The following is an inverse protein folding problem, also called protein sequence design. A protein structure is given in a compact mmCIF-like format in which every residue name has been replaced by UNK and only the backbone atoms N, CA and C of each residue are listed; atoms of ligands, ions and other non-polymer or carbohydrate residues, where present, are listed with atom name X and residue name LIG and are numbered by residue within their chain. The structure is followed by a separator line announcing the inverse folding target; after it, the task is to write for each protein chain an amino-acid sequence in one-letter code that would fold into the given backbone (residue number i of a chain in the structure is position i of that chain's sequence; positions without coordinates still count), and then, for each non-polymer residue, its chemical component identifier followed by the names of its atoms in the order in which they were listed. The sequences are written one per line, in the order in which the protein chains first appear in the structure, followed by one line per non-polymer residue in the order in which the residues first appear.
data_IF_296614581675
#
_entry.id   IF_296614581675
#
_cell.length_a   1.000
_cell.length_b   1.000
_cell.length_c   1.000
_cell.angle_alpha   90.00
_cell.angle_beta   90.00
_cell.angle_gamma   90.00
#
_symmetry.space_group_name_H-M   'P 1'
#
loop_
_entity.id
_entity.type
_entity.pdbx_description
1 polymer ?
#
# COMPACT_ATOMS: atom_id res chain seq x y z
N UNK A 1 18.32 9.64 28.68
CA UNK A 1 18.93 8.59 27.58
C UNK A 1 16.92 8.53 26.76
N UNK A 2 16.79 8.86 25.62
CA UNK A 2 15.87 8.39 24.46
C UNK A 2 15.94 7.19 24.28
N UNK A 3 15.22 6.10 25.16
CA UNK A 3 15.02 4.92 23.88
C UNK A 3 14.33 5.09 22.39
N UNK A 4 15.08 4.76 22.03
CA UNK A 4 14.77 4.91 20.38
C UNK A 4 13.74 4.07 19.99
N UNK A 5 12.28 4.68 19.77
CA UNK A 5 11.70 4.11 19.48
C UNK A 5 11.48 3.09 18.69
N UNK A 6 10.57 1.66 18.58
CA UNK A 6 10.70 0.88 17.29
C UNK A 6 9.98 1.31 16.34
N UNK A 7 10.23 1.40 14.65
CA UNK A 7 9.86 1.97 13.62
C UNK A 7 8.43 2.19 13.28
N UNK A 8 8.02 1.10 14.12
CA UNK A 8 6.22 1.02 13.93
C UNK A 8 5.98 2.22 15.14
N UNK A 9 5.95 1.98 16.05
CA UNK A 9 5.65 3.05 16.87
C UNK A 9 6.15 4.52 16.71
N UNK A 10 7.43 4.83 15.86
CA UNK A 10 7.26 6.16 15.36
C UNK A 10 6.49 6.29 14.49
N UNK A 11 5.58 5.49 13.78
CA UNK A 11 4.51 5.81 12.86
C UNK A 11 3.49 6.13 13.38
N UNK A 12 3.39 5.30 14.56
CA UNK A 12 1.88 5.39 14.93
C UNK A 12 1.90 6.63 16.03
N UNK A 13 3.23 7.07 16.56
CA UNK A 13 3.08 8.36 17.42
C UNK A 13 2.85 9.41 16.69
N UNK A 14 4.17 9.32 15.10
CA UNK A 14 3.22 10.12 14.10
C UNK A 14 1.85 10.52 13.33
N UNK A 15 1.34 9.68 12.99
CA UNK A 15 -0.30 9.25 12.95
C UNK A 15 -0.65 9.71 13.72
N UNK A 16 -0.39 9.34 15.03
CA UNK A 16 -1.44 10.61 16.26
C UNK A 16 -0.89 12.24 16.38
N UNK A 17 0.12 12.21 16.27
CA UNK A 17 0.33 13.84 16.31
C UNK A 17 -0.09 14.56 14.88
N UNK A 18 -0.26 14.19 14.30
CA UNK A 18 -1.27 14.46 12.82
C UNK A 18 -2.79 14.63 12.88
N UNK A 19 -3.53 13.29 13.99
CA UNK A 19 -4.48 13.66 13.78
C UNK A 19 -4.38 14.80 14.82
N UNK A 20 -3.59 15.01 15.88
CA UNK A 20 -3.81 16.03 17.12
C UNK A 20 -3.69 17.29 16.40
N UNK A 21 -3.03 17.25 15.41
CA UNK A 21 -2.44 18.77 15.02
C UNK A 21 -3.03 19.20 13.85
N UNK A 22 -4.49 18.24 13.01
CA UNK A 22 -5.02 18.78 11.89
C UNK A 22 -6.40 19.06 13.09
N UNK A 23 -6.74 18.23 13.69
CA UNK A 23 -7.93 18.55 14.95
C UNK A 23 -7.88 19.74 15.19
N UNK A 24 -6.93 20.71 16.18
CA UNK A 24 -6.19 22.06 16.18
C UNK A 24 -6.89 23.30 15.65
N UNK A 25 -5.84 22.67 14.42
CA UNK A 25 -5.84 23.58 13.26
C UNK A 25 -7.24 23.86 12.67
N UNK A 26 -8.09 22.50 12.37
CA UNK A 26 -9.44 22.48 11.96
C UNK A 26 -10.18 23.64 12.96
N UNK A 27 -10.01 23.46 14.20
CA UNK A 27 -10.90 23.90 15.19
C UNK A 27 -10.34 25.28 14.74
N UNK A 28 -9.27 25.50 14.95
CA UNK A 28 -8.43 27.30 14.92
C UNK A 28 -9.35 27.90 14.06
N UNK A 29 -9.45 27.52 12.29
CA UNK A 29 -9.44 27.74 11.56
C UNK A 29 -10.99 28.20 11.03
N UNK A 30 -11.83 27.12 11.17
CA UNK A 30 -13.48 27.46 11.44
C UNK A 30 -13.60 28.50 13.01
N UNK A 31 -13.24 28.25 13.65
CA UNK A 31 -13.37 29.60 15.05
C UNK A 31 -13.26 30.97 14.49
N UNK A 32 -11.75 31.07 13.55
CA UNK A 32 -11.18 32.28 13.09
C UNK A 32 -11.85 32.60 11.88
N UNK A 33 -12.98 31.77 11.18
CA UNK A 33 -13.69 32.03 10.26
C UNK A 33 -15.21 31.94 10.70
N UNK A 34 -15.90 32.09 12.19
CA UNK A 34 -16.70 32.50 12.80
C UNK A 34 -18.04 31.32 12.02
N UNK A 35 -17.80 30.21 11.97
CA UNK A 35 -18.80 29.12 11.36
C UNK A 35 -19.24 28.65 12.47
N UNK A 36 -20.56 28.81 12.79
CA UNK A 36 -21.56 28.05 13.79
C UNK A 36 -21.70 26.64 14.77
N UNK A 37 -20.94 26.04 13.95
CA UNK A 37 -20.38 24.37 14.41
C UNK A 37 -18.90 23.99 14.06
N UNK A 38 -17.77 24.41 15.12
CA UNK A 38 -15.94 24.38 14.26
C UNK A 38 -15.90 22.54 14.80
N UNK A 39 -16.81 21.98 15.59
CA UNK A 39 -16.75 20.81 16.02
C UNK A 39 -16.66 19.60 14.31
N UNK A 40 -17.12 20.19 13.09
CA UNK A 40 -17.95 19.54 12.46
C UNK A 40 -16.64 19.53 11.11
N UNK A 41 -15.35 20.92 11.57
CA UNK A 41 -14.32 20.83 10.76
C UNK A 41 -13.42 19.80 11.36
N UNK A 42 -13.50 20.23 12.77
CA UNK A 42 -12.65 18.71 13.45
C UNK A 42 -12.61 17.51 12.86
N UNK A 43 -14.01 16.97 13.23
CA UNK A 43 -14.43 15.77 12.66
C UNK A 43 -14.24 15.14 11.25
N UNK A 44 -14.45 16.01 10.45
CA UNK A 44 -14.08 16.28 8.61
C UNK A 44 -12.31 16.08 8.48
N UNK A 45 -11.88 16.82 9.56
CA UNK A 45 -10.33 16.77 9.54
C UNK A 45 -10.02 15.37 9.33
N UNK A 46 -10.50 15.10 10.77
CA UNK A 46 -9.83 13.82 11.09
C UNK A 46 -10.22 12.50 10.34
N UNK A 47 -11.56 12.37 9.74
CA UNK A 47 -11.81 11.72 8.76
C UNK A 47 -11.59 11.46 7.67
N UNK A 48 -11.01 12.55 6.77
CA UNK A 48 -10.15 12.57 5.94
C UNK A 48 -9.33 12.26 6.23
N UNK A 49 -8.24 12.27 7.42
CA UNK A 49 -7.08 11.94 7.58
C UNK A 49 -6.70 10.13 7.73
N UNK A 50 -7.72 9.62 8.39
CA UNK A 50 -8.49 8.93 8.67
C UNK A 50 -8.31 7.65 7.65
N UNK A 51 -9.36 8.06 6.55
CA UNK A 51 -9.93 7.51 5.38
C UNK A 51 -9.15 7.27 4.33
N UNK A 52 -8.40 8.50 3.96
CA UNK A 52 -7.03 8.67 3.01
C UNK A 52 -6.29 7.14 3.41
N UNK A 53 -6.02 6.32 3.97
CA UNK A 53 -4.81 5.64 4.68
C UNK A 53 -5.64 4.62 3.45
N UNK A 54 -4.87 4.05 2.15
CA UNK A 54 -5.34 3.28 0.93
C UNK A 54 -6.05 3.64 -0.31
N UNK A 55 -6.04 5.35 -0.56
CA UNK A 55 -7.01 5.70 -1.42
C UNK A 55 -6.18 7.43 -1.32
N UNK A 56 -6.60 7.97 -2.67
CA UNK A 56 -6.02 9.39 -3.06
C UNK A 56 -6.83 10.85 -2.22
N UNK A 57 -6.07 10.79 -1.40
CA UNK A 57 -6.66 12.02 -0.21
C UNK A 57 -7.18 13.42 -0.54
N UNK A 58 -7.43 13.29 -2.30
CA UNK A 58 -7.94 14.40 -3.60
C UNK A 58 -9.25 13.89 -2.89
N UNK A 59 -9.23 12.43 -3.66
CA UNK A 59 -10.38 11.85 -4.06
C UNK A 59 -11.71 11.79 -2.81
N UNK A 60 -10.99 11.30 -1.80
CA UNK A 60 -11.70 11.74 -0.06
C UNK A 60 -12.55 12.80 -0.06
N UNK A 61 -11.17 14.02 -0.12
CA UNK A 61 -12.05 15.21 0.29
C UNK A 61 -13.08 15.98 -0.70
N UNK A 62 -12.82 15.44 -2.26
CA UNK A 62 -13.55 16.10 -3.09
C UNK A 62 -14.84 14.92 -2.96
N UNK A 63 -14.96 13.85 -2.92
CA UNK A 63 -16.43 13.25 -2.64
C UNK A 63 -17.12 13.26 -1.30
N UNK A 64 -16.13 13.94 -0.42
CA UNK A 64 -16.84 14.84 1.18
C UNK A 64 -16.99 16.04 0.60
N UNK A 65 -16.82 16.79 0.29
CA UNK A 65 -17.40 18.52 -0.78
C UNK A 65 -18.27 18.29 -1.31
N UNK A 66 -18.18 17.21 -2.49
CA UNK A 66 -19.72 17.03 -3.21
C UNK A 66 -21.04 16.29 -2.38
N UNK A 67 -20.25 15.37 -1.59
CA UNK A 67 -21.70 14.84 -0.83
C UNK A 67 -22.26 15.64 0.08
N UNK A 68 -21.49 16.66 0.58
CA UNK A 68 -22.07 17.04 1.42
C UNK A 68 -22.94 18.54 0.58
N UNK A 69 -22.24 18.90 -0.31
CA UNK A 69 -23.40 19.44 -0.97
C UNK A 69 -24.94 18.96 -1.45
N UNK A 70 -24.64 17.96 -2.06
CA UNK A 70 -25.52 17.01 -2.72
C UNK A 70 -26.66 17.12 -1.53
N UNK A 71 -26.37 16.18 0.05
CA UNK A 71 -26.73 16.12 1.14
C UNK A 71 -27.76 17.53 1.62
N UNK A 72 -26.85 19.00 1.54
CA UNK A 72 -27.60 19.76 1.44
C UNK A 72 -28.05 20.60 1.02
N UNK A 73 -28.15 20.89 -0.55
CA UNK A 73 -29.14 20.83 -1.24
C UNK A 73 -30.23 20.14 -1.09
N UNK A 74 -30.39 18.74 -1.07
CA UNK A 74 -31.64 17.63 -0.68
C UNK A 74 -32.08 18.42 0.29
N UNK A 75 -31.67 18.36 1.43
CA UNK A 75 -32.22 18.50 3.30
C UNK A 75 -31.92 20.00 3.00
N UNK A 76 -32.13 21.22 2.33
CA UNK A 76 -32.40 22.27 2.22
C UNK A 76 -33.80 22.68 1.66
N UNK A 77 -34.24 22.19 0.05
CA UNK A 77 -34.93 21.73 -0.14
C UNK A 77 -36.73 21.60 0.77
N UNK A 78 -35.89 20.02 1.23
CA UNK A 78 -37.04 19.58 2.50
C UNK A 78 -37.50 20.41 3.40
N UNK A 79 -36.41 20.81 3.82
CA UNK A 79 -36.54 22.38 4.66
C UNK A 79 -36.99 23.25 4.72
N UNK A 80 -37.37 23.76 3.57
CA UNK A 80 -37.98 25.09 2.87
C UNK A 80 -39.12 24.44 2.86
N UNK A 81 -39.28 23.53 2.19
CA UNK A 81 -41.22 22.97 2.30
C UNK A 81 -41.63 23.22 3.53
N UNK A 82 -40.77 23.07 4.47
CA UNK A 82 -41.49 23.29 6.08
C UNK A 82 -42.94 22.37 6.48
N UNK A 83 -42.43 20.97 6.19
CA UNK A 83 -43.56 19.88 6.49
C UNK A 83 -44.36 20.31 7.85
N UNK A 84 -45.52 20.33 8.06
CA UNK A 84 -45.74 20.80 8.90
C UNK A 84 -46.73 19.38 10.02
N UNK A 85 -46.04 20.06 11.24
CA UNK A 85 -46.21 18.54 12.17
C UNK A 85 -45.09 17.23 12.32
N UNK A 86 -44.87 17.01 13.36
CA UNK A 86 -43.97 15.79 13.76
C UNK A 86 -43.89 14.41 12.45
N UNK A 87 -45.24 14.36 12.73
CA UNK A 87 -45.11 13.21 11.75
C UNK A 87 -44.81 13.40 9.88
N UNK A 88 -44.92 14.36 9.59
CA UNK A 88 -44.30 14.78 8.23
C UNK A 88 -43.08 15.24 8.32
N UNK A 89 -43.02 15.58 9.64
CA UNK A 89 -41.06 15.96 9.58
C UNK A 89 -40.43 13.99 9.40
N UNK A 90 -40.89 13.46 10.06
CA UNK A 90 -40.47 12.24 10.54
C UNK A 90 -40.54 11.38 9.12
N UNK A 91 -41.93 11.96 8.23
CA UNK A 91 -41.83 10.88 6.76
C UNK A 91 -40.89 11.74 5.89
N UNK A 92 -40.58 12.86 6.01
CA UNK A 92 -39.89 13.25 4.75
C UNK A 92 -38.31 13.20 5.26
N UNK A 93 -37.93 13.23 6.28
CA UNK A 93 -36.22 13.02 6.52
C UNK A 93 -36.21 11.65 6.59
N UNK A 94 -37.34 10.71 6.75
CA UNK A 94 -36.51 9.12 6.37
C UNK A 94 -36.88 8.89 4.87
N UNK A 95 -37.71 9.55 3.97
CA UNK A 95 -37.98 9.63 3.18
C UNK A 95 -36.31 10.22 2.23
N UNK A 96 -36.16 11.25 2.55
CA UNK A 96 -34.61 11.90 2.07
C UNK A 96 -33.56 11.20 2.49
N UNK A 97 -33.15 10.73 3.54
CA UNK A 97 -32.32 9.98 4.30
C UNK A 97 -32.24 8.46 3.25
N UNK A 98 -33.49 8.06 2.98
CA UNK A 98 -33.48 6.25 2.39
C UNK A 98 -33.11 6.72 1.66
N UNK A 99 -33.76 7.41 0.54
CA UNK A 99 -33.61 8.17 -1.39
C UNK A 99 -32.32 7.83 -1.28
N UNK A 100 -30.99 9.09 -0.28
CA UNK A 100 -30.17 9.69 -0.29
C UNK A 100 -29.40 8.13 -0.36
N UNK A 101 -29.38 7.68 0.38
CA UNK A 101 -28.43 6.18 0.95
C UNK A 101 -28.94 4.89 -0.17
N UNK A 102 -29.87 5.11 -0.65
CA UNK A 102 -30.17 4.18 -1.86
C UNK A 102 -29.25 4.72 -2.83
N UNK A 103 -29.47 5.81 -3.41
CA UNK A 103 -28.57 6.53 -4.61
C UNK A 103 -26.89 6.35 -4.54
N UNK A 104 -26.54 6.43 -2.93
CA UNK A 104 -25.35 5.72 -2.36
C UNK A 104 -24.77 4.99 -2.47
N UNK A 105 -25.72 3.69 -3.21
CA UNK A 105 -24.77 2.96 -3.34
C UNK A 105 -24.62 2.16 -4.72
N UNK A 106 -23.22 2.12 -5.02
CA UNK A 106 -22.25 2.09 -6.31
C UNK A 106 -21.50 3.55 -5.90
N UNK A 107 -22.13 4.64 -5.46
CA UNK A 107 -21.25 5.98 -5.40
C UNK A 107 -21.04 6.14 -3.91
N UNK A 108 -19.22 6.12 -3.57
CA UNK A 108 -18.87 6.54 -2.72
C UNK A 108 -19.01 8.21 -2.53
N UNK A 109 -18.90 8.53 -3.34
CA UNK A 109 -19.48 10.63 -3.11
C UNK A 109 -20.53 10.69 -2.77
N UNK A 110 -21.45 10.12 -2.82
CA UNK A 110 -23.04 9.94 -1.87
C UNK A 110 -22.70 9.77 -0.68
N UNK A 111 -21.43 9.01 0.29
CA UNK A 111 -21.94 8.03 1.32
C UNK A 111 -22.48 9.49 2.50
N UNK A 112 -21.68 10.63 2.30
CA UNK A 112 -22.12 11.68 3.34
C UNK A 112 -23.70 11.93 3.39
N UNK A 113 -24.19 12.06 2.09
CA UNK A 113 -25.10 12.89 1.59
C UNK A 113 -26.33 12.84 2.85
N UNK A 114 -26.69 11.37 3.10
CA UNK A 114 -27.66 11.42 4.25
C UNK A 114 -27.76 11.78 5.62
N UNK A 115 -26.79 11.89 5.95
CA UNK A 115 -25.91 12.64 7.18
C UNK A 115 -26.16 14.02 6.91
N UNK A 116 -25.39 14.84 6.32
CA UNK A 116 -25.57 16.35 5.87
C UNK A 116 -27.11 16.63 5.61
N UNK A 117 -28.13 15.54 4.96
CA UNK A 117 -29.61 16.48 4.62
C UNK A 117 -30.42 16.04 5.96
N UNK A 118 -29.82 15.25 6.52
CA UNK A 118 -30.75 15.08 7.85
C UNK A 118 -30.48 15.77 8.92
N UNK A 119 -28.98 16.69 8.97
CA UNK A 119 -28.67 17.62 9.86
C UNK A 119 -29.19 18.95 9.47
N UNK A 120 -29.79 19.36 8.23
CA UNK A 120 -29.92 20.61 7.81
C UNK A 120 -31.30 20.66 7.86
N UNK A 121 -32.41 19.61 7.75
CA UNK A 121 -33.69 19.21 7.56
C UNK A 121 -34.18 19.62 9.42
N UNK A 122 -33.22 18.80 9.87
CA UNK A 122 -33.57 19.19 11.55
C UNK A 122 -33.17 20.01 11.77
N UNK A 123 -32.49 20.75 11.69
CA UNK A 123 -31.56 21.89 12.02
C UNK A 123 -32.59 23.07 11.35
N UNK A 124 -32.61 22.99 10.42
CA UNK A 124 -33.75 24.13 9.40
C UNK A 124 -34.75 24.80 9.89
N UNK A 125 -35.26 24.59 10.92
CA UNK A 125 -36.68 24.76 11.91
C UNK A 125 -36.00 26.15 12.69
N UNK A 126 -35.28 26.38 12.93
CA UNK A 126 -33.60 27.47 13.34
C UNK A 126 -34.09 29.15 13.07
N UNK A 127 -33.85 29.55 13.59
CA UNK A 127 -33.66 31.28 13.47
C UNK A 127 -32.78 31.97 11.94
N UNK A 128 -31.95 31.05 11.93
CA UNK A 128 -31.11 31.16 10.90
C UNK A 128 -31.55 30.68 9.33
N UNK A 129 -32.67 29.83 9.40
CA UNK A 129 -33.35 29.45 7.98
C UNK A 129 -32.72 28.04 7.57
N UNK A 130 -32.74 27.23 6.92
CA UNK A 130 -32.25 26.25 6.01
C UNK A 130 -31.43 26.59 5.26
N UNK A 131 -31.25 27.74 4.29
CA UNK A 131 -30.30 28.13 3.39
C UNK A 131 -29.22 28.57 4.20
N UNK A 132 -29.23 29.18 5.25
CA UNK A 132 -27.83 29.45 6.00
C UNK A 132 -27.13 28.62 6.55
N UNK A 133 -28.16 27.74 7.18
CA UNK A 133 -28.04 26.20 7.65
C UNK A 133 -27.12 25.24 6.92
N UNK A 134 -27.56 24.76 5.76
CA UNK A 134 -26.78 24.39 4.54
C UNK A 134 -25.45 25.00 4.36
N UNK A 135 -25.32 26.35 3.68
CA UNK A 135 -23.97 26.88 3.71
C UNK A 135 -23.28 26.61 4.32
N UNK A 136 -23.71 26.74 5.66
CA UNK A 136 -22.80 26.81 6.91
C UNK A 136 -21.61 25.19 6.85
N UNK A 137 -22.87 24.28 6.97
CA UNK A 137 -22.29 22.92 6.77
C UNK A 137 -21.65 22.99 5.37
N UNK A 138 -21.67 23.25 4.10
CA UNK A 138 -20.83 23.23 3.62
C UNK A 138 -19.53 23.67 3.64
N UNK A 139 -19.17 24.67 4.11
CA UNK A 139 -18.30 25.52 4.67
C UNK A 139 -17.17 24.77 5.61
N UNK A 140 -17.91 24.17 6.92
CA UNK A 140 -17.29 23.62 7.92
C UNK A 140 -16.57 22.18 7.34
N UNK A 141 -17.48 21.76 6.00
CA UNK A 141 -16.84 20.72 5.63
C UNK A 141 -15.56 20.72 4.99
N UNK A 142 -15.90 21.74 4.09
CA UNK A 142 -14.40 22.15 2.97
C UNK A 142 -13.65 22.60 3.86
N UNK A 143 -13.83 23.55 5.10
CA UNK A 143 -12.57 23.79 6.29
C UNK A 143 -11.85 22.50 6.34
N UNK A 144 -12.37 21.86 7.19
CA UNK A 144 -12.14 20.35 8.16
C UNK A 144 -11.59 19.57 6.85
N UNK A 145 -12.25 19.36 5.52
CA UNK A 145 -11.57 18.93 4.21
C UNK A 145 -10.22 19.08 4.03
N UNK A 146 -9.83 20.40 3.53
CA UNK A 146 -9.18 20.90 3.27
C UNK A 146 -7.59 20.70 4.40
N UNK A 147 -8.20 21.11 5.63
CA UNK A 147 -7.07 21.05 6.60
C UNK A 147 -6.39 19.21 6.78
N UNK A 148 -7.50 18.53 6.69
CA UNK A 148 -7.16 17.15 6.78
C UNK A 148 -6.01 16.61 5.58
N UNK A 149 -6.67 17.39 4.29
CA UNK A 149 -5.46 17.12 3.24
C UNK A 149 -4.00 17.51 3.65
N UNK A 150 -4.24 19.11 3.85
CA UNK A 150 -2.88 19.66 4.38
C UNK A 150 -2.10 19.01 5.26
N UNK A 151 -2.95 18.40 6.29
CA UNK A 151 -2.15 17.95 7.41
C UNK A 151 -1.68 16.76 6.73
N UNK A 152 -2.27 15.40 5.71
CA UNK A 152 -1.81 14.59 5.36
C UNK A 152 -0.68 14.98 4.08
N UNK A 153 -0.66 16.16 3.54
CA UNK A 153 0.55 16.44 2.62
C UNK A 153 1.98 17.11 3.38
N UNK A 154 1.75 17.91 4.61
CA UNK A 154 2.85 17.99 5.09
C UNK A 154 3.29 17.04 5.56
N UNK A 155 2.76 16.08 6.37
CA UNK A 155 3.33 14.81 7.33
C UNK A 155 3.80 13.92 6.81
N UNK A 156 3.04 13.52 5.71
CA UNK A 156 3.01 11.80 4.66
C UNK A 156 4.38 11.34 3.92
N UNK A 157 3.97 12.10 3.13
CA UNK A 157 4.30 11.23 1.54
C UNK A 157 5.76 11.00 1.47
N UNK A 158 6.70 10.96 2.28
CA UNK A 158 7.93 10.29 2.20
C UNK A 158 8.03 9.16 3.38
N UNK A 159 7.50 8.86 4.31
CA UNK A 159 6.80 7.84 5.13
C UNK A 159 6.41 6.82 4.74
N UNK A 160 5.41 6.67 3.58
CA UNK A 160 4.42 5.88 2.80
C UNK A 160 5.28 5.03 2.41
N UNK A 161 6.04 5.36 1.06
CA UNK A 161 6.72 5.32 0.18
C UNK A 161 7.75 4.82 0.53
N UNK A 162 8.85 5.01 1.68
CA UNK A 162 9.86 4.49 2.43
C UNK A 162 9.42 2.81 3.06
N UNK A 163 8.26 3.05 3.50
CA UNK A 163 7.16 1.72 4.32
C UNK A 163 7.17 0.89 2.62
N UNK A 164 6.70 0.87 2.10
CA UNK A 164 6.30 1.03 1.00
C UNK A 164 7.75 -0.24 0.11
N UNK A 165 8.39 0.67 -0.05
CA UNK A 165 9.93 -0.07 -0.71
C UNK A 165 10.52 -0.98 0.57
N UNK A 166 10.35 -0.76 1.76
CA UNK A 166 10.86 -1.74 2.50
C UNK A 166 9.77 -3.18 2.44
N UNK A 167 8.40 -2.94 2.59
CA UNK A 167 7.56 -4.46 2.74
C UNK A 167 8.01 -4.99 1.25
N UNK A 168 8.22 -3.87 0.16
CA UNK A 168 8.71 -4.65 -1.13
C UNK A 168 10.15 -4.98 -1.12
N UNK A 169 11.23 -5.36 -0.23
CA UNK A 169 12.05 -5.28 0.27
C UNK A 169 11.98 -6.72 1.18
N UNK A 170 11.38 -6.98 1.64
CA UNK A 170 10.72 -8.18 2.31
C UNK A 170 9.97 -9.29 1.99
N UNK A 171 9.67 -8.80 0.93
CA UNK A 171 8.76 -9.88 0.70
C UNK A 171 9.51 -10.59 -0.74
N UNK A 172 10.34 -10.07 -0.98
CA UNK A 172 11.56 -10.11 -2.07
C UNK A 172 11.97 -11.15 -1.23
N UNK A 173 13.05 -11.17 0.08
CA UNK A 173 13.35 -11.56 0.67
C UNK A 173 12.44 -12.81 1.38
N UNK A 174 11.54 -12.90 1.67
CA UNK A 174 10.41 -13.69 1.77
C UNK A 174 10.38 -14.63 0.56
N UNK A 175 10.31 -14.31 -0.55
CA UNK A 175 10.27 -15.25 -1.71
C UNK A 175 11.43 -15.81 -2.25
N UNK A 176 12.45 -14.96 -1.80
CA UNK A 176 13.92 -15.82 -1.81
C UNK A 176 14.20 -16.85 -1.26
N UNK A 177 13.45 -16.78 0.20
CA UNK A 177 14.02 -17.98 1.15
C UNK A 177 13.28 -19.02 0.96
N UNK A 178 11.76 -18.87 0.42
CA UNK A 178 10.74 -19.77 0.59
C UNK A 178 10.87 -20.48 -1.06
N UNK A 179 11.53 -19.89 -2.15
CA UNK A 179 11.89 -20.45 -3.04
C UNK A 179 13.57 -21.26 -2.67
N UNK A 180 14.15 -21.02 -2.31
CA UNK A 180 15.58 -21.81 -1.71
C UNK A 180 15.08 -22.94 -1.01
N UNK A 181 14.02 -22.98 -0.66
CA UNK A 181 13.08 -24.29 0.83
C UNK A 181 12.74 -25.46 -0.44
N UNK A 182 12.19 -24.60 -1.38
CA UNK A 182 11.03 -25.53 -2.67
C UNK A 182 12.44 -26.10 -3.00
N UNK A 183 13.75 -25.55 -3.42
CA UNK A 183 14.80 -26.72 -4.15
C UNK A 183 15.10 -27.60 -3.49
N UNK A 184 14.91 -27.64 -1.86
CA UNK A 184 15.51 -28.98 -1.30
C UNK A 184 14.77 -30.26 -1.17
N UNK A 185 13.47 -29.95 -2.37
CA UNK A 185 12.65 -30.82 -2.60
C UNK A 185 12.34 -31.76 -1.52
N UNK A 186 12.48 -33.31 -1.87
CA UNK A 186 11.82 -34.32 -0.59
C UNK A 186 12.36 -33.82 0.48
N UNK A 187 13.62 -33.53 0.85
CA UNK A 187 14.92 -32.84 1.85
C UNK A 187 13.54 -32.20 2.86
N UNK A 188 12.47 -30.73 2.28
CA UNK A 188 12.41 -30.23 2.98
C UNK A 188 10.83 -30.77 3.94
N UNK A 189 11.15 -30.15 4.89
CA UNK A 189 9.96 -30.17 6.10
C UNK A 189 8.56 -29.59 4.94
N UNK A 190 7.60 -30.64 5.31
CA UNK A 190 6.72 -29.73 4.57
C UNK A 190 5.36 -29.02 5.67
N UNK A 191 5.93 -29.07 6.97
CA UNK A 191 5.24 -28.41 8.01
C UNK A 191 6.09 -27.07 7.78
N UNK A 192 7.47 -27.06 7.60
CA UNK A 192 7.82 -25.20 7.23
C UNK A 192 7.65 -25.01 6.07
N UNK A 193 7.49 -26.05 5.13
CA UNK A 193 7.17 -25.01 3.56
C UNK A 193 5.68 -24.55 3.57
N UNK A 194 4.73 -25.07 4.06
CA UNK A 194 3.47 -24.75 4.62
C UNK A 194 3.15 -23.29 5.23
N UNK A 195 4.33 -23.37 6.54
CA UNK A 195 4.38 -22.18 7.19
C UNK A 195 5.14 -20.79 6.28
N UNK A 196 5.90 -21.27 5.36
CA UNK A 196 6.68 -20.15 5.26
C UNK A 196 5.57 -19.77 3.95
N UNK A 197 4.90 -20.50 3.15
CA UNK A 197 4.27 -19.86 2.23
C UNK A 197 3.03 -19.19 2.94
N UNK A 198 2.67 -19.49 4.05
CA UNK A 198 1.79 -18.92 4.40
C UNK A 198 1.90 -17.41 5.19
N UNK A 199 3.42 -17.13 5.56
CA UNK A 199 3.92 -15.67 5.85
C UNK A 199 4.49 -15.46 4.19
N UNK A 200 4.66 -15.84 3.67
CA UNK A 200 4.79 -15.16 2.34
C UNK A 200 3.74 -14.62 1.78
N UNK A 201 2.32 -15.41 2.12
CA UNK A 201 0.91 -14.73 1.95
C UNK A 201 0.75 -13.49 2.81
N UNK A 202 0.98 -13.60 4.10
CA UNK A 202 0.84 -12.21 4.88
C UNK A 202 1.25 -11.29 5.06
N UNK A 203 2.80 -11.18 4.36
CA UNK A 203 3.88 -10.36 4.06
C UNK A 203 3.56 -9.09 2.50
N UNK A 204 2.75 -11.07 1.45
CA UNK A 204 2.20 -9.96 0.17
C UNK A 204 1.10 -8.90 0.38
N UNK A 205 -0.21 -9.46 1.42
CA UNK A 205 -1.10 -8.38 1.81
C UNK A 205 -0.61 -7.61 3.19
N UNK A 206 0.63 -7.50 3.63
CA UNK A 206 1.00 -6.22 4.05
C UNK A 206 1.85 -5.30 2.74
N UNK A 207 2.22 -5.69 2.26
CA UNK A 207 2.95 -4.85 0.85
C UNK A 207 2.03 -4.18 -0.13
N UNK A 208 0.53 -5.10 -0.47
CA UNK A 208 -0.75 -4.40 -0.85
C UNK A 208 -1.01 -3.27 -0.13
N UNK A 209 -1.18 -3.32 1.28
CA UNK A 209 -1.57 -2.54 2.28
C UNK A 209 -0.70 -1.14 2.40
N UNK A 210 0.34 -1.37 2.50
CA UNK A 210 1.50 -0.38 1.95
C UNK A 210 1.58 0.43 1.10
N UNK A 211 1.20 -0.43 -0.25
CA UNK A 211 0.75 0.15 -1.81
C UNK A 211 -0.16 1.36 -1.97
N UNK A 212 -1.28 0.73 -1.34
CA UNK A 212 -2.71 1.52 -1.01
C UNK A 212 -2.24 2.89 -0.24
N UNK A 213 -1.33 2.69 1.18
CA UNK A 213 -0.99 3.85 1.76
C UNK A 213 -0.27 4.87 1.09
N UNK A 214 0.28 4.55 0.04
CA UNK A 214 1.06 5.37 -0.11
C UNK A 214 0.01 6.36 -1.52
N UNK A 215 -0.17 8.09 -0.41
CA UNK A 215 -0.85 9.00 -1.18
C UNK A 215 -0.16 9.50 -2.41
N UNK A 216 -0.93 9.44 -3.26
CA UNK A 216 -0.42 10.20 -4.66
C UNK A 216 -0.90 11.54 -5.06
N UNK A 217 0.04 12.47 -5.22
CA UNK A 217 -0.49 13.49 -5.72
C UNK A 217 -0.66 13.31 -7.09
N UNK A 218 -1.62 14.66 -7.90
CA UNK A 218 -2.32 15.02 -8.65
C UNK A 218 -0.73 14.41 -10.00
N UNK A 219 -1.26 13.82 -10.95
CA UNK A 219 -0.25 13.84 -11.67
C UNK A 219 0.45 12.32 -11.56
N UNK A 220 0.36 11.90 -10.55
CA UNK A 220 1.39 10.68 -10.13
C UNK A 220 0.67 9.03 -10.49
N UNK A 221 -0.10 9.12 -11.65
CA UNK A 221 -1.11 7.71 -11.86
C UNK A 221 -0.36 6.66 -12.55
N UNK A 222 0.94 7.25 -13.26
CA UNK A 222 1.40 6.21 -13.32
C UNK A 222 2.40 5.52 -12.52
N UNK A 223 2.79 6.22 -11.31
CA UNK A 223 3.63 5.43 -10.00
C UNK A 223 2.21 4.96 -9.51
N UNK A 224 1.21 5.40 -9.18
CA UNK A 224 0.01 4.15 -8.67
C UNK A 224 0.07 3.38 -9.13
N UNK A 225 -0.09 2.61 -10.84
CA UNK A 225 -0.05 1.64 -11.88
C UNK A 225 1.27 0.73 -11.62
N UNK A 226 2.61 1.76 -11.24
CA UNK A 226 3.61 1.08 -10.92
C UNK A 226 3.54 0.03 -9.69
N UNK A 227 3.38 1.10 -8.68
CA UNK A 227 3.02 -0.21 -7.42
C UNK A 227 2.27 -0.73 -7.18
N UNK A 228 1.13 -0.60 -7.86
CA UNK A 228 0.18 -1.97 -8.22
C UNK A 228 0.47 -3.28 -9.06
N UNK A 229 1.14 -2.82 -9.97
CA UNK A 229 2.10 -3.99 -11.15
C UNK A 229 2.98 -4.28 -9.97
N UNK A 230 3.32 -3.92 -9.04
CA UNK A 230 4.73 -4.82 -8.31
C UNK A 230 4.32 -5.43 -7.31
N UNK A 231 2.94 -5.16 -7.08
CA UNK A 231 1.86 -5.80 -5.77
C UNK A 231 1.66 -7.32 -6.67
N UNK A 232 1.09 -7.12 -7.88
CA UNK A 232 0.16 -8.25 -8.23
C UNK A 232 1.73 -9.24 -9.23
N UNK A 233 2.84 -8.52 -9.82
CA UNK A 233 3.77 -9.13 -10.19
C UNK A 233 4.42 -10.33 -8.88
N UNK A 234 4.41 -9.94 -7.54
CA UNK A 234 4.82 -10.81 -6.46
C UNK A 234 3.53 -11.73 -6.19
N UNK A 235 2.70 -11.58 -6.44
CA UNK A 235 1.06 -12.75 -6.10
C UNK A 235 1.81 -13.75 -7.03
N UNK A 236 1.88 -13.18 -8.38
CA UNK A 236 2.38 -14.28 -9.54
C UNK A 236 3.93 -14.68 -8.81
N UNK A 237 5.17 -14.67 -8.80
CA UNK A 237 6.12 -15.09 -8.15
C UNK A 237 5.76 -15.88 -6.96
N UNK A 238 4.86 -15.69 -5.85
CA UNK A 238 4.10 -16.52 -5.23
C UNK A 238 3.45 -18.02 -6.14
N UNK A 239 2.58 -17.91 -6.73
CA UNK A 239 1.84 -18.74 -7.24
C UNK A 239 2.93 -19.66 -8.06
N UNK A 240 3.90 -19.03 -9.14
CA UNK A 240 4.99 -19.45 -9.43
C UNK A 240 6.06 -20.95 -8.53
N UNK A 241 6.18 -20.08 -7.06
CA UNK A 241 7.11 -20.94 -6.72
C UNK A 241 5.81 -22.35 -5.77
N UNK A 242 4.73 -21.91 -6.00
CA UNK A 242 3.76 -22.93 -5.20
C UNK A 242 3.86 -24.17 -6.19
N UNK A 243 3.94 -24.01 -7.94
CA UNK A 243 3.49 -24.84 -9.39
C UNK A 243 4.81 -25.54 -8.71
N UNK A 244 6.29 -24.61 -8.57
CA UNK A 244 7.70 -25.57 -8.67
C UNK A 244 8.18 -26.11 -7.91
N UNK A 245 7.06 -25.80 -6.50
CA UNK A 245 7.55 -26.75 -5.22
C UNK A 245 6.58 -27.81 -5.52
N UNK A 246 5.35 -28.03 -6.11
CA UNK A 246 4.96 -29.26 -6.79
C UNK A 246 6.01 -30.13 -7.33
N UNK A 247 6.51 -29.66 -8.44
CA UNK A 247 7.64 -29.93 -9.06
C UNK A 247 8.81 -30.76 -8.42
N UNK A 248 8.88 -29.63 -7.84
CA UNK A 248 10.26 -30.52 -6.95
C UNK A 248 10.09 -31.68 -5.69
N UNK A 249 8.97 -31.49 -5.47
CA UNK A 249 8.22 -32.51 -4.16
C UNK A 249 7.96 -33.56 -5.49
N UNK A 250 7.83 -33.91 -5.87
CA UNK A 250 7.99 -35.05 -6.94
C UNK A 250 9.22 -36.02 -6.82
N UNK A 251 8.78 -37.55 -6.67
CA UNK A 251 9.41 -38.54 -6.52
C UNK A 251 11.00 -38.47 -7.58
N UNK A 252 11.78 -38.33 -7.03
CA UNK A 252 12.94 -38.43 -8.29
C UNK A 252 13.28 -37.13 -8.70
N UNK A 253 12.75 -36.18 -8.34
CA UNK A 253 12.40 -34.90 -8.91
C UNK A 253 14.04 -34.26 -9.05
N UNK A 254 14.93 -34.50 -8.55
CA UNK A 254 16.28 -33.55 -8.49
C UNK A 254 16.91 -34.06 -9.16
N UNK A 255 16.84 -35.33 -9.73
CA UNK A 255 17.94 -35.85 -10.96
C UNK A 255 17.14 -35.50 -12.16
N UNK A 256 15.96 -34.88 -12.71
CA UNK A 256 15.45 -34.40 -13.64
C UNK A 256 15.05 -33.40 -13.96
N UNK A 257 14.70 -32.52 -12.63
CA UNK A 257 15.29 -31.28 -12.70
C UNK A 257 16.48 -30.44 -12.65
N UNK A 258 17.54 -30.75 -12.98
CA UNK A 258 18.83 -30.21 -13.11
C UNK A 258 19.06 -29.26 -13.42
N UNK A 259 18.37 -29.07 -15.19
CA UNK A 259 18.93 -27.48 -15.49
C UNK A 259 18.30 -26.31 -14.48
N UNK A 260 16.70 -26.88 -14.43
CA UNK A 260 15.87 -25.96 -13.61
C UNK A 260 16.57 -25.37 -12.65
N UNK A 261 17.44 -26.23 -11.51
CA UNK A 261 17.77 -25.66 -10.61
C UNK A 261 18.57 -24.84 -10.54
N UNK A 262 19.51 -24.55 -11.77
CA UNK A 262 20.38 -23.73 -11.75
C UNK A 262 19.20 -22.24 -12.13
N UNK A 263 18.59 -22.04 -13.27
CA UNK A 263 17.56 -21.06 -13.28
C UNK A 263 16.95 -20.59 -12.16
N UNK A 264 16.66 -21.71 -11.31
CA UNK A 264 15.92 -20.97 -9.79
C UNK A 264 16.88 -20.40 -8.76
N UNK A 265 17.93 -21.12 -8.89
CA UNK A 265 18.86 -20.19 -8.54
C UNK A 265 19.69 -18.96 -8.22
N UNK A 266 19.33 -18.86 -10.14
CA UNK A 266 19.68 -17.68 -10.27
C UNK A 266 18.34 -16.66 -10.09
N UNK A 267 17.68 -17.12 -10.27
CA UNK A 267 15.90 -16.21 -9.78
C UNK A 267 16.11 -16.07 -8.26
N UNK A 268 16.72 -17.14 -7.13
CA UNK A 268 16.62 -17.03 -5.58
C UNK A 268 17.92 -15.53 -5.36
N UNK A 269 19.23 -16.01 -6.33
CA UNK A 269 20.21 -14.60 -6.08
C UNK A 269 19.47 -13.04 -6.44
N UNK A 270 18.30 -13.28 -7.37
CA UNK A 270 18.25 -11.75 -7.50
C UNK A 270 16.92 -11.26 -6.75
N UNK A 271 15.74 -12.05 -6.31
CA UNK A 271 15.35 -11.98 -5.18
C UNK A 271 16.09 -11.51 -3.92
N UNK A 272 17.10 -11.39 -3.81
CA UNK A 272 18.03 -11.64 -2.68
C UNK A 272 18.51 -10.28 -3.05
N UNK A 273 19.24 -9.81 -4.43
CA UNK A 273 19.37 -8.87 -4.24
C UNK A 273 18.68 -7.29 -4.35
N UNK A 274 17.23 -8.10 -4.85
CA UNK A 274 16.19 -7.07 -4.64
C UNK A 274 16.05 -6.91 -3.24
N UNK A 275 16.08 -7.53 -2.07
CA UNK A 275 15.48 -7.66 -1.24
C UNK A 275 16.96 -6.39 -0.02
N UNK A 276 18.06 -6.69 -0.94
CA UNK A 276 19.14 -5.75 -0.51
C UNK A 276 18.54 -4.35 -1.65
N UNK A 277 18.03 -4.28 -2.15
CA UNK A 277 18.45 -3.19 -2.91
C UNK A 277 18.61 -2.80 -4.01
N UNK A 278 19.46 -3.42 -4.41
CA UNK A 278 20.66 -3.72 -5.44
C UNK A 278 19.66 -3.57 -7.12
N UNK A 279 20.04 -3.16 -7.99
CA UNK A 279 19.32 -3.34 -9.03
C UNK A 279 19.47 -4.77 -9.49
N UNK A 280 18.33 -5.73 -9.82
CA UNK A 280 18.40 -7.36 -10.47
C UNK A 280 18.60 -7.30 -11.81
N UNK A 281 19.52 -7.36 -12.74
CA UNK A 281 19.90 -7.47 -14.15
C UNK A 281 18.66 -8.16 -14.69
N UNK A 282 18.14 -8.05 -15.85
CA UNK A 282 16.76 -8.80 -17.15
C UNK A 282 17.41 -10.35 -16.95
N UNK A 283 16.30 -11.15 -16.67
CA UNK A 283 16.27 -12.93 -16.74
C UNK A 283 16.74 -12.81 -17.99
N UNK A 284 17.59 -13.24 -18.74
CA UNK A 284 17.82 -13.51 -20.37
C UNK A 284 16.55 -14.71 -20.37
N UNK A 285 16.46 -14.86 -21.56
CA UNK A 285 15.60 -15.80 -22.62
C UNK A 285 15.56 -17.01 -22.09
N UNK A 286 14.75 -18.19 -20.62
CA UNK A 286 14.47 -19.44 -20.58
C UNK A 286 15.43 -20.13 -21.92
N UNK A 287 16.13 -20.66 -21.53
CA UNK A 287 16.76 -21.67 -22.71
C UNK A 287 15.78 -22.55 -23.46
N UNK A 288 15.30 -22.36 -24.71
CA UNK A 288 14.25 -23.21 -25.33
C UNK A 288 14.00 -24.66 -25.03
N UNK A 289 14.69 -25.24 -24.37
CA UNK A 289 14.38 -26.88 -23.97
C UNK A 289 14.06 -26.76 -22.42
N UNK A 290 13.73 -25.41 -21.71
CA UNK A 290 12.93 -25.13 -20.57
C UNK A 290 11.18 -24.90 -21.02
N UNK A 291 11.04 -24.15 -22.47
CA UNK A 291 10.09 -23.87 -22.93
C UNK A 291 9.02 -24.87 -23.61
N UNK A 292 9.52 -26.00 -23.76
CA UNK A 292 8.68 -27.09 -24.88
C UNK A 292 8.89 -28.78 -23.08
N UNK A 293 7.42 -28.45 -22.93
CA UNK A 293 6.47 -29.66 -22.43
C UNK A 293 7.11 -30.22 -23.70
N UNK A 294 7.89 -31.22 -23.70
CA UNK A 294 7.95 -32.23 -25.07
C UNK A 294 7.91 -33.06 -24.40
N UNK A 295 6.52 -33.53 -24.99
CA UNK A 295 5.96 -34.90 -25.24
C UNK A 295 5.71 -36.14 -24.00
N UNK A 296 6.42 -36.13 -23.02
CA UNK A 296 6.20 -37.17 -22.06
C UNK A 296 5.36 -36.52 -21.30
N UNK A 297 4.49 -37.57 -20.37
CA UNK A 297 3.54 -36.91 -19.76
C UNK A 297 4.19 -36.66 -18.63
N UNK A 298 5.52 -36.14 -18.12
CA UNK A 298 5.79 -35.52 -16.99
C UNK A 298 5.36 -34.75 -16.51
N UNK A 299 4.91 -34.88 -15.04
CA UNK A 299 4.00 -33.69 -14.76
C UNK A 299 5.17 -32.89 -13.68
N UNK A 300 5.99 -33.23 -13.44
CA UNK A 300 7.04 -32.55 -12.54
C UNK A 300 7.77 -31.14 -13.34
N UNK A 301 8.18 -32.07 -14.84
CA UNK A 301 8.49 -30.49 -15.84
C UNK A 301 7.60 -30.34 -15.88
N UNK A 302 6.16 -29.97 -16.57
CA UNK A 302 5.07 -29.75 -17.15
C UNK A 302 4.90 -28.34 -15.88
N UNK A 303 5.13 -28.90 -14.60
CA UNK A 303 4.97 -27.59 -13.89
C UNK A 303 5.97 -26.96 -13.39
N UNK A 304 7.10 -27.38 -13.45
CA UNK A 304 8.28 -26.38 -13.60
C UNK A 304 8.28 -25.22 -14.92
N UNK A 305 8.08 -25.86 -15.95
CA UNK A 305 7.57 -25.27 -17.31
C UNK A 305 6.95 -24.33 -17.52
N UNK A 306 5.28 -24.19 -16.61
CA UNK A 306 4.60 -23.39 -16.07
C UNK A 306 5.36 -22.29 -15.24
N UNK A 307 5.74 -22.60 -14.09
CA UNK A 307 6.13 -21.57 -13.00
C UNK A 307 7.51 -21.04 -13.49
N UNK A 308 8.41 -20.99 -14.80
CA UNK A 308 9.47 -20.33 -15.35
C UNK A 308 8.94 -19.46 -16.10
N UNK A 309 7.51 -19.90 -17.40
CA UNK A 309 7.72 -19.29 -18.21
C UNK A 309 6.46 -17.60 -17.43
N UNK A 310 5.73 -18.01 -16.93
CA UNK A 310 4.86 -17.43 -15.98
C UNK A 310 5.60 -16.20 -15.30
N UNK A 311 7.08 -16.43 -15.07
CA UNK A 311 7.70 -14.95 -14.87
C UNK A 311 8.54 -14.34 -15.75
N UNK A 312 7.74 -14.47 -17.13
CA UNK A 312 7.91 -13.45 -18.16
C UNK A 312 7.86 -11.93 -18.41
N UNK A 313 7.23 -11.45 -17.02
CA UNK A 313 7.03 -10.35 -16.93
C UNK A 313 7.56 -9.05 -16.70
N UNK A 314 8.46 -8.32 -16.92
CA UNK A 314 9.50 -7.93 -16.70
C UNK A 314 9.87 -7.76 -15.08
N UNK A 315 11.01 -8.09 -14.63
CA UNK A 315 10.27 -7.90 -12.81
C UNK A 315 11.82 -6.66 -13.05
N UNK A 316 10.72 -5.68 -13.53
CA UNK A 316 11.83 -3.97 -13.73
C UNK A 316 12.56 -4.02 -14.51
N UNK A 317 12.25 -3.01 -15.71
CA UNK A 317 13.16 -1.97 -16.16
C UNK A 317 12.92 -1.07 -14.85
N UNK A 318 14.45 -0.51 -15.39
CA UNK A 318 14.61 0.72 -14.18
C UNK A 318 13.98 1.91 -13.58
N UNK A 319 13.01 1.56 -12.69
CA UNK A 319 12.05 1.79 -11.90
C UNK A 319 12.15 3.80 -12.08
N UNK A 320 12.10 4.77 -12.87
CA UNK A 320 12.24 6.04 -12.37
C UNK A 320 12.18 6.30 -11.01
N UNK A 321 11.22 6.17 -10.40
CA UNK A 321 11.34 6.11 -8.79
C UNK A 321 12.55 5.35 -8.33
N UNK A 322 13.15 4.62 -7.86
CA UNK A 322 14.33 3.98 -7.88
C UNK A 322 15.51 5.14 -8.20
N UNK A 323 15.38 5.80 -9.41
CA UNK A 323 16.47 7.31 -9.57
C UNK A 323 16.08 8.07 -8.59
N UNK A 324 14.94 8.60 -8.01
CA UNK A 324 14.33 9.40 -7.07
C UNK A 324 15.42 9.22 -5.72
N UNK A 325 14.79 7.82 -5.10
CA UNK A 325 15.14 7.14 -4.32
C UNK A 325 16.91 7.31 -3.51
N UNK A 326 17.62 7.02 -5.29
CA UNK A 326 19.03 7.06 -5.22
C UNK A 326 19.22 8.57 -5.66
N UNK A 327 19.31 9.57 -5.79
CA UNK A 327 19.24 10.83 -5.73
C UNK A 327 18.89 11.44 -4.25
N UNK A 328 18.12 11.29 -4.01
CA UNK A 328 17.83 11.73 -2.44
C UNK A 328 18.91 10.81 -1.48
N UNK A 329 19.40 9.88 -1.96
CA UNK A 329 20.07 8.80 -1.04
C UNK A 329 21.92 9.49 -1.16
N UNK A 330 21.82 9.91 -2.04
CA UNK A 330 22.89 10.61 -3.18
C UNK A 330 23.66 11.99 -2.24
N UNK A 331 22.51 13.00 -2.35
CA UNK A 331 22.33 13.91 -1.61
C UNK A 331 22.53 14.06 -0.41
N UNK A 332 21.54 13.07 0.51
CA UNK A 332 22.44 13.01 1.86
C UNK A 332 23.18 12.32 2.08
N UNK A 333 24.06 11.53 1.39
CA UNK A 333 25.27 11.38 1.37
C UNK A 333 26.36 12.09 1.28
N UNK A 334 26.29 13.11 0.45
CA UNK A 334 27.27 14.23 0.06
C UNK A 334 27.16 15.09 1.38
N UNK A 335 26.10 15.36 2.26
CA UNK A 335 26.34 16.51 3.30
C UNK A 335 26.89 15.57 4.50
N UNK A 336 27.02 14.29 4.46
CA UNK A 336 27.70 13.40 5.75
C UNK A 336 28.78 12.30 5.35
N UNK A 337 30.27 13.74 5.12
CA UNK A 337 31.24 13.01 4.51
C UNK A 337 31.98 12.05 6.50
N UNK A 338 32.12 11.34 5.77
CA UNK A 338 33.02 10.17 6.95
C UNK A 338 33.31 9.02 6.44
N UNK A 339 34.53 8.78 6.05
CA UNK A 339 35.08 8.02 4.92
C UNK A 339 34.65 6.45 5.48
N UNK A 340 34.70 5.84 4.13
CA UNK A 340 34.79 3.99 4.46
C UNK A 340 36.00 3.49 4.49
N UNK A 341 36.25 2.46 5.97
CA UNK A 341 37.42 1.84 5.34
C UNK A 341 37.32 0.66 5.14
N UNK A 342 37.98 0.77 3.86
CA UNK A 342 37.45 -0.85 3.15
C UNK A 342 38.68 -2.08 3.89
N UNK A 343 37.99 -3.21 4.38
CA UNK A 343 39.01 -4.47 4.42
C UNK A 343 38.78 -5.41 3.55
N UNK A 344 39.84 -5.28 2.54
CA UNK A 344 39.98 -6.77 1.35
C UNK A 344 40.03 -8.14 1.98
N UNK A 345 39.85 -9.03 1.53
CA UNK A 345 39.59 -10.50 1.22
C UNK A 345 40.87 -11.59 1.54
N UNK A 346 42.00 -10.22 1.71
CA UNK A 346 43.31 -11.22 1.09
C UNK A 346 44.31 -11.22 2.32
N UNK A 347 43.66 -10.91 3.68
CA UNK A 347 44.07 -11.24 5.14
C UNK A 347 44.07 -12.45 5.52
N UNK A 348 42.51 -13.11 5.21
CA UNK A 348 42.01 -14.42 5.47
C UNK A 348 43.09 -15.76 4.74
N UNK A 349 43.86 -15.88 3.81
CA UNK A 349 44.31 -16.80 3.30
C UNK A 349 45.94 -17.17 4.12
N UNK A 350 46.31 -15.94 5.36
CA UNK A 350 47.75 -16.25 5.59
C UNK A 350 47.96 -17.17 6.67
N UNK A 351 46.59 -17.60 6.93
CA UNK A 351 46.98 -18.18 8.90
C UNK A 351 46.23 -19.67 8.84
N UNK A 352 46.41 -20.57 7.25
CA UNK A 352 45.95 -21.71 7.05
C UNK A 352 48.01 -22.63 6.56
N UNK A 353 48.53 -22.07 7.50
CA UNK A 353 50.00 -23.12 7.12
C UNK A 353 49.65 -24.39 7.52
N UNK A 354 49.74 -25.22 5.97
CA UNK A 354 50.05 -26.28 5.57
C UNK A 354 50.66 -26.58 4.27
N UNK A 355 52.28 -26.58 4.53
CA UNK A 355 53.04 -26.78 3.72
C UNK A 355 53.38 -28.01 3.39
N UNK A 356 53.45 -29.15 2.04
CA UNK A 356 53.62 -30.35 1.65
C UNK A 356 55.02 -30.56 1.17
N UNK A 357 55.17 -32.05 1.60
CA UNK A 357 57.20 -32.43 1.85
C UNK A 357 57.87 -32.25 1.06
N UNK A 358 58.69 -31.81 1.14
CA UNK A 358 60.24 -31.86 0.15
C UNK A 358 61.28 -32.60 0.47
N UNK A 359 61.15 -33.95 0.78
CA UNK A 359 61.97 -35.21 1.12
C UNK A 359 61.73 -36.42 0.83
#
# INVERSE_FOLDING_TARGET
MARALSPRRAAEVRAALQIAVGAVVAFYLATALKLPHPYWSVISAIVVIQTSVGGSVLTVARDRALGTVAGALVGGVVAFVRPEGVNWMMATLAGAVAGLAFFATGRPWLKIAPVTAAIVIAGGAGPEGPAQLALDRVMEILVGSGVGVIAILLLFPRHARQTFSLQAREAAGKAAELLALVMLGEAADGAELSRRHADMKKRLDTLGQAAAAVIDLPGAQKETADRAALVRTFWRVRSDIVILGRGFQAEGALDRLGPWGEATLGAVRRLEALSQGQAAGFLGDPDPALKLGGGDGDLARGAAAIGLTQRREPLMAPLPGVRLVQLSLDMGVRRGRLDPCMRTRSELLSLSGEEPPAG
#
